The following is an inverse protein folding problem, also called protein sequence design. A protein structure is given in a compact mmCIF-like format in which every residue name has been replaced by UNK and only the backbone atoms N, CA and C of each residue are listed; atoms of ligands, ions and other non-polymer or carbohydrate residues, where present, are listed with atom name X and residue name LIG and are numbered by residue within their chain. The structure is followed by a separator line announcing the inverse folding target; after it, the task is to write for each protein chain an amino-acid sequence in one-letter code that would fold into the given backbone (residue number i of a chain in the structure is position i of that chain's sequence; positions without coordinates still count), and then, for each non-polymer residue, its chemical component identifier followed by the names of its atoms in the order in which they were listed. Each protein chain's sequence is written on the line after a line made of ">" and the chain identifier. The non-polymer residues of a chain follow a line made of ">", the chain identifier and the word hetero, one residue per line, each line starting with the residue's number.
data_IF_831472149877
#
_entry.id   IF_831472149877
#
_cell.length_a   1.000
_cell.length_b   1.000
_cell.length_c   1.000
_cell.angle_alpha   90.00
_cell.angle_beta   90.00
_cell.angle_gamma   90.00
#
_symmetry.space_group_name_H-M   'P 1'
#
loop_
_entity.id
_entity.type
_entity.pdbx_description
1 polymer ?
#
# COMPACT_ATOMS: atom_id res chain seq x y z
N UNK A 1 14.83 -10.36 -9.64
CA UNK A 1 16.19 -11.22 -9.70
C UNK A 1 17.16 -10.80 -8.65
N UNK A 2 17.38 -9.44 -8.21
CA UNK A 2 18.68 -8.75 -7.47
C UNK A 2 17.59 -9.13 -6.42
N UNK A 3 16.42 -8.69 -5.90
CA UNK A 3 15.40 -9.07 -4.75
C UNK A 3 15.65 -10.25 -4.36
N UNK A 4 15.30 -11.30 -5.48
CA UNK A 4 15.06 -12.73 -5.38
C UNK A 4 16.54 -13.36 -4.82
N UNK A 5 17.76 -12.52 -4.79
CA UNK A 5 19.07 -13.60 -4.66
C UNK A 5 19.39 -13.21 -3.06
N UNK A 6 18.54 -12.11 -2.44
CA UNK A 6 18.58 -12.03 -0.76
C UNK A 6 17.96 -13.09 -0.60
N UNK A 7 16.49 -13.11 -0.53
CA UNK A 7 15.41 -14.07 -0.82
C UNK A 7 15.50 -15.34 -0.47
N UNK A 8 16.23 -15.75 -1.49
CA UNK A 8 16.61 -17.50 -1.77
C UNK A 8 17.81 -17.70 -1.01
N UNK A 9 18.66 -16.80 -0.37
CA UNK A 9 20.12 -16.54 0.91
C UNK A 9 19.49 -16.65 2.30
N UNK A 10 17.93 -16.53 2.50
CA UNK A 10 17.47 -16.48 4.00
C UNK A 10 17.90 -14.82 4.16
N UNK A 11 17.62 -14.17 3.53
CA UNK A 11 17.65 -12.63 3.69
C UNK A 11 16.27 -11.99 3.53
N UNK A 12 15.72 -10.81 3.94
CA UNK A 12 14.67 -10.06 3.92
C UNK A 12 15.08 -8.57 2.79
N UNK A 13 13.87 -9.00 1.54
CA UNK A 13 14.92 -7.30 0.62
C UNK A 13 13.39 -6.74 0.45
N UNK A 14 13.46 -5.61 0.25
CA UNK A 14 12.46 -4.34 -0.48
C UNK A 14 12.95 -4.16 -1.46
N UNK A 15 11.63 -4.37 -2.23
CA UNK A 15 11.64 -3.41 -4.08
C UNK A 15 10.90 -2.55 -3.88
N UNK A 16 11.34 -1.37 -4.12
CA UNK A 16 10.15 0.04 -4.61
C UNK A 16 9.83 -0.07 -6.40
N UNK A 17 8.76 -0.13 -6.93
CA UNK A 17 8.71 0.34 -8.00
C UNK A 17 7.86 1.07 -8.20
N UNK A 18 8.91 2.61 -8.64
CA UNK A 18 8.35 3.69 -8.95
C UNK A 18 8.55 4.19 -10.48
N UNK A 19 7.31 4.30 -11.60
CA UNK A 19 6.00 3.54 -10.68
C UNK A 19 5.28 2.72 -11.88
N UNK A 20 4.57 1.89 -11.79
CA UNK A 20 4.24 1.27 -12.66
C UNK A 20 3.26 1.22 -13.85
N UNK A 21 2.85 2.48 -13.33
CA UNK A 21 1.54 3.45 -14.40
C UNK A 21 1.97 3.69 -15.24
N UNK A 22 3.79 4.30 -15.64
CA UNK A 22 4.45 4.69 -16.62
C UNK A 22 4.98 3.44 -17.65
N UNK A 23 5.44 2.34 -16.59
CA UNK A 23 5.50 1.12 -17.09
C UNK A 23 4.66 0.44 -17.91
N UNK A 24 3.53 0.83 -17.65
CA UNK A 24 1.88 0.43 -18.07
C UNK A 24 1.98 1.59 -19.60
N UNK A 25 2.16 2.43 -19.79
CA UNK A 25 1.77 3.34 -20.42
C UNK A 25 3.02 3.27 -21.62
N UNK A 26 4.62 2.96 -21.15
CA UNK A 26 5.47 2.66 -22.24
C UNK A 26 5.44 1.10 -23.20
N UNK A 27 4.40 -0.15 -22.09
CA UNK A 27 4.16 -0.99 -22.95
C UNK A 27 2.59 -0.92 -23.84
N UNK A 28 2.31 -0.34 -23.52
CA UNK A 28 0.72 0.26 -24.45
C UNK A 28 1.63 0.92 -25.47
N UNK A 29 2.21 1.66 -25.15
CA UNK A 29 2.89 2.49 -27.06
C UNK A 29 3.36 1.77 -27.76
N UNK A 30 4.32 0.57 -26.95
CA UNK A 30 5.18 -0.14 -27.14
C UNK A 30 3.92 -1.44 -28.05
N UNK A 31 3.20 -1.60 -27.66
CA UNK A 31 2.01 -2.44 -28.30
C UNK A 31 1.16 -1.69 -29.46
N UNK A 32 0.86 -0.68 -29.72
CA UNK A 32 0.50 0.06 -30.61
C UNK A 32 1.31 0.65 -31.68
N UNK A 33 2.38 0.35 -31.57
CA UNK A 33 3.34 0.61 -32.77
C UNK A 33 3.99 -0.58 -33.41
N UNK A 34 3.66 -1.74 -32.76
CA UNK A 34 3.79 -3.23 -33.43
C UNK A 34 2.12 -3.52 -33.69
N UNK A 35 1.48 -2.60 -33.49
CA UNK A 35 0.09 -2.82 -34.28
C UNK A 35 -0.71 -4.32 -33.18
N UNK A 36 -0.20 -4.28 -32.48
CA UNK A 36 -0.89 -5.08 -31.72
C UNK A 36 -2.99 -4.77 -31.69
N UNK A 37 -3.50 -5.86 -31.53
CA UNK A 37 -5.22 -4.78 -31.15
C UNK A 37 -5.05 -4.83 -29.60
N UNK A 38 -5.40 -3.30 -29.37
CA UNK A 38 -6.28 -2.74 -28.46
C UNK A 38 -7.09 -3.41 -27.61
N UNK A 39 -6.99 -3.59 -26.08
CA UNK A 39 -8.32 -3.44 -25.72
C UNK A 39 -8.46 -2.54 -24.71
N UNK A 40 -9.29 -2.44 -23.73
CA UNK A 40 -9.83 -2.12 -22.67
C UNK A 40 -8.55 -0.44 -22.42
N UNK A 41 -9.26 0.90 -22.59
CA UNK A 41 -8.35 2.24 -22.58
C UNK A 41 -6.77 1.90 -23.53
N UNK A 42 -6.99 1.27 -24.56
CA UNK A 42 -6.22 1.01 -25.63
C UNK A 42 -4.57 0.04 -25.07
N UNK A 43 -5.27 -0.63 -23.98
CA UNK A 43 -3.85 -1.43 -23.51
C UNK A 43 -3.84 -2.54 -24.13
N UNK A 44 -2.72 -3.87 -24.42
CA UNK A 44 -2.91 -4.48 -24.87
C UNK A 44 -3.77 -5.81 -23.87
N UNK A 45 -4.24 -6.78 -24.28
CA UNK A 45 -4.60 -8.07 -23.60
C UNK A 45 -3.84 -8.15 -22.75
N UNK A 46 -2.37 -8.20 -22.59
CA UNK A 46 -1.45 -8.81 -21.65
C UNK A 46 -1.24 -8.14 -20.77
N UNK A 47 -1.29 -6.70 -20.80
CA UNK A 47 -0.90 -6.02 -19.69
C UNK A 47 -1.09 -6.38 -18.40
N UNK A 48 -2.00 -6.94 -17.95
CA UNK A 48 -2.24 -7.80 -16.58
C UNK A 48 -1.27 -8.27 -16.08
N UNK A 49 -0.79 -9.39 -16.98
CA UNK A 49 0.25 -10.33 -17.05
C UNK A 49 1.39 -9.80 -16.90
N UNK A 50 1.78 -8.89 -17.64
CA UNK A 50 2.91 -7.77 -17.55
C UNK A 50 2.69 -7.36 -15.58
N UNK A 51 2.13 -7.17 -15.18
CA UNK A 51 2.39 -6.68 -13.68
C UNK A 51 1.95 -8.20 -13.06
N UNK A 52 1.41 -9.03 -12.89
CA UNK A 52 1.36 -9.95 -12.34
C UNK A 52 2.49 -10.75 -12.32
N UNK A 53 3.09 -11.44 -13.35
CA UNK A 53 4.59 -11.97 -13.55
C UNK A 53 5.89 -11.14 -12.98
N UNK A 54 5.94 -10.03 -12.80
CA UNK A 54 6.38 -9.08 -11.69
C UNK A 54 6.14 -8.96 -10.49
N UNK A 55 5.26 -8.92 -9.56
CA UNK A 55 4.46 -8.51 -8.71
C UNK A 55 4.45 -9.76 -7.90
N UNK A 56 4.29 -10.69 -8.32
CA UNK A 56 3.67 -12.51 -7.79
C UNK A 56 5.31 -13.58 -7.45
N UNK A 57 6.48 -12.42 -8.12
CA UNK A 57 7.85 -12.76 -7.15
C UNK A 57 8.42 -12.49 -5.68
N UNK A 58 6.98 -11.59 -5.48
CA UNK A 58 7.55 -11.02 -4.17
C UNK A 58 6.68 -11.78 -3.60
N UNK A 59 7.34 -12.97 -2.53
CA UNK A 59 7.01 -14.04 -1.72
C UNK A 59 8.00 -13.65 -0.03
N UNK A 60 7.38 -14.51 0.96
CA UNK A 60 8.40 -15.13 1.85
C UNK A 60 8.89 -16.49 1.37
N UNK A 61 10.04 -17.36 1.51
CA UNK A 61 10.17 -18.58 1.17
C UNK A 61 10.50 -19.77 2.64
N UNK A 62 10.40 -20.21 3.09
CA UNK A 62 10.06 -21.36 4.27
C UNK A 62 12.04 -21.63 4.60
N UNK A 63 12.03 -22.37 5.52
CA UNK A 63 13.53 -22.95 5.80
C UNK A 63 14.14 -24.12 4.92
N UNK A 64 13.13 -24.89 4.17
CA UNK A 64 13.17 -25.62 3.36
C UNK A 64 13.37 -25.57 2.00
N UNK A 65 13.26 -24.61 1.59
CA UNK A 65 13.19 -23.76 0.71
C UNK A 65 15.12 -22.96 0.30
N UNK A 66 15.37 -22.50 1.20
CA UNK A 66 16.48 -21.61 1.65
C UNK A 66 17.88 -23.17 1.46
N UNK A 67 17.59 -23.82 2.40
CA UNK A 67 18.74 -24.74 2.48
C UNK A 67 18.69 -25.64 1.15
N UNK A 68 17.05 -26.16 0.53
CA UNK A 68 17.81 -26.58 -0.66
C UNK A 68 18.23 -25.50 -1.44
N UNK A 69 18.07 -24.50 -1.75
CA UNK A 69 18.83 -23.44 -2.93
C UNK A 69 20.20 -23.17 -2.59
N UNK A 70 20.27 -23.04 -1.19
CA UNK A 70 21.69 -23.16 -0.76
C UNK A 70 22.69 -24.46 -0.89
N UNK A 71 22.12 -25.44 -1.00
CA UNK A 71 22.84 -26.87 -1.02
C UNK A 71 23.09 -26.67 0.55
N UNK A 72 22.28 -26.24 1.76
CA UNK A 72 22.56 -26.59 2.98
C UNK A 72 23.56 -25.39 3.52
N UNK A 73 24.02 -24.87 2.68
CA UNK A 73 25.04 -23.39 3.41
C UNK A 73 24.56 -22.61 4.48
N UNK A 74 23.23 -22.35 4.27
CA UNK A 74 22.29 -21.72 5.20
C UNK A 74 21.48 -22.77 6.19
N UNK A 75 21.27 -22.50 6.94
CA UNK A 75 19.99 -23.40 8.41
C UNK A 75 19.46 -22.83 8.54
N UNK A 76 17.51 -23.34 9.10
CA UNK A 76 17.28 -22.71 9.88
C UNK A 76 16.45 -21.22 9.61
N UNK A 77 16.99 -20.56 8.58
CA UNK A 77 16.57 -18.75 7.96
C UNK A 77 15.77 -19.49 6.90
N UNK A 78 14.53 -18.52 7.61
CA UNK A 78 13.34 -17.95 6.18
C UNK A 78 14.23 -16.66 5.27
N UNK A 79 13.58 -16.33 4.01
CA UNK A 79 13.97 -15.42 3.21
C UNK A 79 12.59 -14.49 2.71
N UNK A 80 12.64 -13.75 2.50
CA UNK A 80 11.27 -12.63 2.26
C UNK A 80 11.57 -11.71 0.90
N UNK A 81 10.70 -11.15 0.53
CA UNK A 81 10.51 -10.26 -0.53
C UNK A 81 9.46 -9.73 -0.88
N UNK A 82 9.90 -7.97 -0.27
CA UNK A 82 8.60 -7.21 -0.15
C UNK A 82 8.44 -6.55 -1.23
N UNK A 83 7.58 -6.42 -1.92
CA UNK A 83 7.66 -5.33 -3.52
C UNK A 83 6.29 -4.21 -2.93
N UNK A 84 6.82 -2.98 -3.13
CA UNK A 84 6.04 -1.84 -2.97
C UNK A 84 6.17 -1.14 -4.62
N UNK A 85 4.29 -1.37 -5.06
CA UNK A 85 4.14 -0.89 -6.78
C UNK A 85 3.85 0.68 -6.10
N UNK A 86 4.36 1.25 -7.05
CA UNK A 86 3.48 3.21 -6.73
C UNK A 86 2.91 2.61 -7.92
N UNK A 87 1.55 3.11 -7.99
CA UNK A 87 0.57 3.86 -8.78
C UNK A 87 -0.02 4.76 -8.95
N UNK A 88 0.02 5.62 -10.47
CA UNK A 88 -0.59 6.92 -10.32
C UNK A 88 -2.00 6.85 -10.46
N UNK A 89 -2.85 7.44 -9.47
CA UNK A 89 -4.40 7.55 -10.06
C UNK A 89 -4.36 9.26 -10.75
N UNK A 90 -5.66 9.13 -11.63
CA UNK A 90 -5.92 10.60 -12.15
C UNK A 90 -6.86 10.97 -11.44
N UNK A 91 -7.16 12.18 -10.22
CA UNK A 91 -8.35 12.66 -9.91
C UNK A 91 -8.37 11.84 -8.75
N UNK A 92 -7.27 10.73 -8.25
CA UNK A 92 -7.81 10.17 -7.36
C UNK A 92 -9.55 8.75 -7.89
N UNK A 93 -9.34 8.53 -8.88
CA UNK A 93 -9.68 7.51 -9.69
C UNK A 93 -9.35 5.99 -9.18
N UNK A 94 -9.33 5.26 -8.62
CA UNK A 94 -9.02 3.80 -8.21
C UNK A 94 -9.68 2.93 -9.04
N UNK A 95 -10.73 3.03 -9.81
CA UNK A 95 -11.57 2.33 -10.35
C UNK A 95 -11.02 2.23 -11.90
N UNK A 96 -9.81 2.66 -12.48
CA UNK A 96 -9.33 2.74 -13.61
C UNK A 96 -8.50 1.40 -13.81
N UNK A 97 -8.17 1.23 -14.96
CA UNK A 97 -8.01 0.15 -15.67
C UNK A 97 -6.49 -0.47 -14.58
N UNK A 98 -5.63 -0.01 -14.47
CA UNK A 98 -3.78 -0.34 -13.79
C UNK A 98 -4.07 0.07 -12.33
N UNK A 99 -4.88 0.85 -12.14
CA UNK A 99 -5.40 0.58 -10.62
C UNK A 99 -5.51 -0.45 -10.42
N UNK A 100 -6.50 -0.94 -10.69
CA UNK A 100 -7.71 -2.37 -10.63
C UNK A 100 -7.15 -3.49 -10.66
N UNK A 101 -6.67 -3.60 -11.68
CA UNK A 101 -5.81 -4.88 -12.08
C UNK A 101 -4.83 -4.68 -10.45
N UNK A 102 -3.71 -3.63 -10.35
CA UNK A 102 -2.59 -3.78 -9.36
C UNK A 102 -3.38 -4.57 -7.79
N UNK A 103 -4.45 -3.56 -7.97
CA UNK A 103 -5.31 -3.86 -6.40
C UNK A 103 -5.24 -5.85 -5.95
N UNK A 104 -5.52 -6.04 -7.92
CA UNK A 104 -6.59 -7.42 -7.59
C UNK A 104 -4.95 -8.25 -7.30
N UNK A 105 -3.98 -8.11 -7.63
CA UNK A 105 -2.39 -8.43 -8.02
C UNK A 105 -1.90 -8.92 -6.50
N UNK A 106 -1.87 -7.64 -5.64
CA UNK A 106 -1.32 -7.76 -4.38
C UNK A 106 -2.32 -7.66 -3.00
N UNK A 107 -1.46 -8.25 -1.95
CA UNK A 107 -1.93 -8.22 -0.67
C UNK A 107 -2.60 -7.06 -0.09
N UNK A 108 -2.94 -6.07 -0.38
CA UNK A 108 -3.26 -4.49 -0.16
C UNK A 108 -3.15 -3.21 -0.83
N UNK A 109 -3.06 -2.54 -0.41
CA UNK A 109 -3.00 -0.85 -0.93
C UNK A 109 -2.95 0.22 0.59
N UNK A 110 -1.93 1.09 0.16
CA UNK A 110 -2.10 1.92 0.83
C UNK A 110 -2.83 3.09 0.21
N UNK A 111 -3.27 3.74 0.61
CA UNK A 111 -4.23 5.35 -0.34
C UNK A 111 -3.76 6.62 0.12
N UNK A 112 -3.06 7.45 -0.50
CA UNK A 112 -2.35 8.79 -0.89
C UNK A 112 -3.32 9.70 -0.76
N UNK A 113 -3.63 10.58 -0.39
CA UNK A 113 -5.04 11.69 -0.84
C UNK A 113 -3.75 12.84 -0.93
N UNK A 114 -4.60 13.91 -2.22
CA UNK A 114 -3.67 15.21 -1.80
C UNK A 114 -4.24 16.01 -1.18
N UNK A 115 -5.57 15.78 -0.76
CA UNK A 115 -5.97 16.97 0.31
C UNK A 115 -5.16 16.38 1.98
N UNK A 116 -5.24 15.34 2.15
CA UNK A 116 -4.67 15.41 3.34
C UNK A 116 -3.48 15.89 3.17
N UNK A 117 -2.57 15.79 2.31
CA UNK A 117 -1.05 16.03 2.33
C UNK A 117 -1.26 17.75 2.39
N UNK A 118 -2.12 18.21 1.27
CA UNK A 118 -2.38 20.12 1.23
C UNK A 118 -2.62 20.54 3.06
N UNK A 119 -3.51 19.74 3.80
CA UNK A 119 -3.52 19.98 4.86
C UNK A 119 -3.01 19.74 6.14
N UNK A 120 -1.83 19.67 5.29
CA UNK A 120 -0.43 19.20 6.49
C UNK A 120 -0.39 18.14 7.25
N UNK A 121 -1.18 16.99 6.81
CA UNK A 121 -1.26 15.57 6.97
C UNK A 121 0.18 14.57 6.30
N UNK A 122 0.86 14.38 6.73
CA UNK A 122 2.00 13.65 6.31
C UNK A 122 2.82 12.90 7.43
N UNK A 123 2.72 11.31 6.55
CA UNK A 123 2.63 11.04 5.49
C UNK A 123 0.87 10.90 5.44
N UNK A 124 0.25 11.25 4.16
CA UNK A 124 -1.05 12.09 3.74
C UNK A 124 -1.64 10.36 3.15
N UNK A 125 -1.67 9.47 4.46
CA UNK A 125 -2.12 7.94 4.31
C UNK A 125 -3.83 7.81 4.87
N UNK A 126 -4.67 7.46 4.04
CA UNK A 126 -5.96 7.28 4.18
C UNK A 126 -6.17 5.67 5.31
N UNK A 127 -5.84 5.76 6.29
CA UNK A 127 -6.16 4.77 6.91
C UNK A 127 -7.51 3.95 7.15
N UNK A 128 -8.46 4.91 6.60
CA UNK A 128 -10.08 4.22 6.28
C UNK A 128 -10.48 3.36 5.02
N UNK A 129 -9.40 3.97 3.82
CA UNK A 129 -9.61 2.89 3.02
C UNK A 129 -8.63 2.47 2.61
N UNK A 130 -7.42 2.07 3.04
CA UNK A 130 -6.31 1.52 2.94
C UNK A 130 -6.48 0.30 3.59
N UNK A 131 -6.06 -0.62 3.04
CA UNK A 131 -6.44 -2.46 3.18
C UNK A 131 -5.53 -2.86 3.28
N UNK A 132 -4.94 -4.34 4.42
CA UNK A 132 -4.26 -5.30 4.12
C UNK A 132 -4.99 -6.23 4.31
N UNK A 133 -4.29 -7.83 3.23
CA UNK A 133 -5.09 -8.66 3.10
C UNK A 133 -4.58 -9.88 4.11
N UNK A 134 -3.75 -9.69 4.44
CA UNK A 134 -2.90 -9.96 5.89
C UNK A 134 -3.08 -9.30 7.12
N UNK A 135 -3.27 -8.37 7.09
CA UNK A 135 -4.30 -7.62 8.08
C UNK A 135 -3.42 -7.79 9.66
N UNK A 136 -4.18 -8.56 10.83
CA UNK A 136 -3.89 -8.79 11.98
C UNK A 136 -2.51 -9.69 12.33
N UNK A 137 -2.83 -10.85 11.20
CA UNK A 137 -2.04 -12.00 11.39
C UNK A 137 -0.44 -11.85 11.32
N UNK A 138 -0.16 -10.48 10.92
CA UNK A 138 1.34 -10.58 10.54
C UNK A 138 1.80 -9.09 11.79
N UNK A 139 0.96 -8.53 12.69
CA UNK A 139 0.89 -8.02 13.64
C UNK A 139 1.58 -8.63 14.93
N UNK A 140 2.48 -7.41 15.59
CA UNK A 140 2.28 -7.66 16.83
C UNK A 140 1.28 -7.94 17.50
N UNK A 141 1.59 -8.80 19.00
CA UNK A 141 -0.04 -8.48 20.07
C UNK A 141 -0.37 -6.85 20.50
N UNK A 142 0.75 -6.02 20.42
CA UNK A 142 1.29 -4.88 20.72
C UNK A 142 -0.02 -4.02 19.66
N UNK A 143 0.76 -3.91 18.10
CA UNK A 143 0.18 -3.70 17.35
C UNK A 143 -1.27 -3.41 17.32
N UNK A 144 -1.47 -4.84 17.04
CA UNK A 144 -2.79 -5.63 16.46
C UNK A 144 -3.76 -5.20 18.16
N UNK A 145 -3.55 -4.76 19.56
CA UNK A 145 -4.35 -4.30 20.33
C UNK A 145 -4.62 -2.91 20.13
N UNK A 146 -3.58 -2.22 19.63
CA UNK A 146 -3.70 -0.71 19.44
C UNK A 146 -4.39 0.26 18.45
N UNK A 147 -3.72 -1.04 17.06
CA UNK A 147 -4.52 0.14 16.07
C UNK A 147 -5.74 0.00 15.37
N UNK A 148 -6.65 -0.94 16.11
CA UNK A 148 -7.65 -1.23 16.08
C UNK A 148 -9.28 -0.05 16.64
N UNK A 149 -8.18 0.68 17.81
CA UNK A 149 -8.50 1.73 18.57
C UNK A 149 -8.34 3.31 17.67
N UNK A 150 -6.96 2.78 17.46
CA UNK A 150 -6.79 4.11 16.25
C UNK A 150 -7.47 4.58 15.22
N UNK A 151 -7.49 3.46 14.51
CA UNK A 151 -8.34 3.37 12.98
C UNK A 151 -9.56 4.09 13.19
N UNK A 152 -10.58 3.58 14.59
CA UNK A 152 -12.08 3.69 14.65
C UNK A 152 -11.88 4.94 15.12
N UNK A 153 -11.07 5.63 16.56
CA UNK A 153 -10.97 6.86 16.31
C UNK A 153 -10.85 8.00 15.12
N UNK A 154 -9.55 7.41 14.35
CA UNK A 154 -9.54 8.25 12.82
C UNK A 154 -10.60 8.10 11.98
N UNK A 155 -11.34 7.02 12.36
CA UNK A 155 -12.94 7.32 11.28
C UNK A 155 -13.97 8.30 11.88
N UNK A 156 -13.90 7.94 13.54
CA UNK A 156 -14.94 8.75 13.58
C UNK A 156 -14.63 10.52 14.13
N UNK A 157 -13.40 10.94 14.05
CA UNK A 157 -13.18 12.07 13.73
C UNK A 157 -13.12 12.77 12.46
N UNK A 158 -13.19 12.10 11.43
CA UNK A 158 -13.23 12.46 10.03
C UNK A 158 -14.87 12.60 9.67
N UNK A 159 -15.40 11.83 10.66
CA UNK A 159 -17.31 11.74 10.25
C UNK A 159 -17.61 13.38 11.04
N UNK A 160 -17.25 13.36 12.04
CA UNK A 160 -17.81 14.40 13.16
C UNK A 160 -17.05 15.85 12.63
N UNK A 161 -15.33 16.14 12.17
CA UNK A 161 -14.74 17.06 11.61
C UNK A 161 -15.35 17.76 10.32
N UNK A 162 -16.71 16.78 9.83
CA UNK A 162 -16.82 17.11 8.33
C UNK A 162 -18.48 17.97 9.10
N UNK A 163 -19.18 17.24 9.77
CA UNK A 163 -20.22 17.97 10.70
C UNK A 163 -19.82 18.81 11.46
N UNK A 164 -18.87 19.28 12.08
CA UNK A 164 -18.99 20.42 12.89
C UNK A 164 -18.40 22.04 12.51
N UNK A 165 -17.88 21.87 11.13
CA UNK A 165 -18.30 23.08 10.17
C UNK A 165 -19.65 24.01 10.42
N UNK A 166 -20.69 22.89 10.04
CA UNK A 166 -21.88 23.22 10.31
C UNK A 166 -22.84 23.34 11.44
N UNK A 167 -22.47 22.74 12.77
CA UNK A 167 -22.77 23.03 13.79
C UNK A 167 -22.29 23.77 14.65
N UNK A 168 -23.38 24.63 15.69
CA UNK A 168 -22.84 26.05 16.03
C UNK A 168 -22.84 25.18 17.94
N UNK A 169 -23.95 24.27 18.21
CA UNK A 169 -23.22 23.80 19.33
C UNK A 169 -23.21 22.72 19.44
N UNK A 170 -21.54 21.71 19.59
CA UNK A 170 -21.77 20.28 19.97
C UNK A 170 -21.53 20.29 21.77
N UNK A 171 -22.11 18.89 21.58
CA UNK A 171 -22.21 18.37 23.19
C UNK A 171 -20.46 18.05 23.28
N UNK A 172 -20.29 17.74 24.53
CA UNK A 172 -19.20 17.59 25.39
C UNK A 172 -18.06 16.53 24.97
N UNK A 173 -19.69 15.38 24.40
CA UNK A 173 -18.92 14.25 24.30
C UNK A 173 -18.80 14.34 23.12
N UNK A 174 -18.74 14.77 22.12
CA UNK A 174 -18.48 14.91 20.54
C UNK A 174 -17.35 16.40 20.66
N UNK A 175 -17.48 16.83 21.60
CA UNK A 175 -16.09 17.75 21.43
C UNK A 175 -14.95 16.75 22.32
N UNK A 176 -14.85 16.12 23.19
CA UNK A 176 -14.02 15.37 23.72
C UNK A 176 -13.15 14.12 22.06
N UNK A 177 -14.84 13.57 21.66
CA UNK A 177 -14.11 12.53 20.64
C UNK A 177 -13.54 13.87 19.32
N UNK A 178 -13.75 14.83 18.88
CA UNK A 178 -12.85 15.58 18.52
C UNK A 178 -11.61 15.97 18.25
N UNK A 179 -11.14 16.33 19.71
CA UNK A 179 -10.36 16.76 20.06
C UNK A 179 -9.15 15.50 20.78
N UNK A 180 -9.66 14.56 20.46
CA UNK A 180 -8.96 12.36 20.98
C UNK A 180 -8.55 12.75 19.11
N UNK A 181 -9.44 13.02 18.42
CA UNK A 181 -8.77 12.16 17.36
C UNK A 181 -7.75 13.50 16.39
N UNK A 182 -7.90 14.68 17.06
CA UNK A 182 -7.13 15.51 16.35
C UNK A 182 -5.63 15.11 16.72
N UNK A 183 -5.73 14.85 17.99
CA UNK A 183 -4.14 14.76 18.83
C UNK A 183 -3.78 13.07 18.56
N UNK A 184 -4.28 12.61 18.10
CA UNK A 184 -4.31 10.66 17.35
C UNK A 184 -3.61 11.49 15.94
N UNK A 185 -4.43 12.31 14.97
CA UNK A 185 -3.81 12.85 14.22
C UNK A 185 -2.82 13.38 13.98
N UNK A 186 -2.49 14.61 14.85
CA UNK A 186 -1.01 14.78 15.21
C UNK A 186 0.02 14.25 15.43
N UNK A 187 -0.28 13.40 16.61
CA UNK A 187 0.67 11.97 16.71
C UNK A 187 1.35 11.26 15.36
N UNK A 188 0.60 11.08 14.57
CA UNK A 188 0.58 10.12 13.55
C UNK A 188 1.66 10.91 12.12
N UNK A 189 1.76 13.05 12.48
CA UNK A 189 2.51 13.31 11.33
C UNK A 189 3.61 13.29 12.36
N UNK A 190 4.34 13.27 10.92
CA UNK A 190 6.11 13.02 10.90
C UNK A 190 6.91 13.76 9.54
N UNK A 191 8.20 14.08 10.10
CA UNK A 191 9.01 15.09 9.07
C UNK A 191 9.53 13.52 8.21
N UNK A 192 9.91 14.01 7.02
CA UNK A 192 10.71 13.61 5.92
C UNK A 192 11.73 13.37 6.51
N UNK A 193 12.36 11.55 6.44
CA UNK A 193 13.23 11.27 6.74
C UNK A 193 13.52 11.35 8.34
N UNK A 194 12.87 11.26 8.94
CA UNK A 194 12.30 11.57 10.38
C UNK A 194 11.27 10.80 11.35
N UNK A 195 10.90 9.30 11.04
CA UNK A 195 9.56 8.39 11.80
C UNK A 195 9.96 8.54 13.06
N UNK A 196 8.75 8.78 13.35
CA UNK A 196 8.45 8.59 14.82
C UNK A 196 8.12 7.20 15.51
#
# INVERSE_FOLDING_TARGET
>A
TMGEYFRDRGEDALIVFDDLTKQAWAYRQISLLLRRPPGREAYPGDVFYLHSRLLERASRVNVEYVEAFTKGEVKGKTGSLTALPIIETQGGDVSAFVPTNVISITDGQIFLEADMFNAGVRPAMNAGVSVSRVGGAAQTKIIKKLSGGIRTALAQYRELAAFSQFASDLDEATKAQLDHGERVTELMKQKQYSPQ
#
